data_IF_626325734775
#
_entry.id   IF_626325734775
#
_cell.length_a   1.000
_cell.length_b   1.000
_cell.length_c   1.000
_cell.angle_alpha   90.00
_cell.angle_beta   90.00
_cell.angle_gamma   90.00
#
_symmetry.space_group_name_H-M   'P 1'
#
loop_
_entity.id
_entity.type
_entity.pdbx_description
1 polymer ?
#
# COMPACT_ATOMS: atom_id res chain seq x y z
N UNK A 1 3.43 -7.29 5.90
CA UNK A 1 3.40 -6.06 7.12
C UNK A 1 4.22 -5.22 7.21
N UNK A 2 3.50 -4.14 7.26
CA UNK A 2 3.65 -3.01 6.79
C UNK A 2 5.36 -2.41 7.82
N UNK A 3 5.80 -3.15 8.76
CA UNK A 3 6.48 -2.80 9.48
C UNK A 3 8.12 -4.09 9.37
N UNK A 4 8.25 -4.59 8.04
CA UNK A 4 9.01 -5.74 8.20
C UNK A 4 10.30 -5.22 6.70
N UNK A 5 9.76 -4.08 6.14
CA UNK A 5 10.92 -3.81 4.96
C UNK A 5 12.20 -3.06 6.12
N UNK A 6 11.88 -2.19 6.97
CA UNK A 6 13.15 -1.60 7.74
C UNK A 6 13.37 -2.51 8.96
N UNK A 7 14.51 -3.01 9.17
CA UNK A 7 15.26 -3.05 10.25
C UNK A 7 15.63 -2.87 11.26
N UNK A 8 15.46 -2.77 13.04
CA UNK A 8 15.65 -2.15 13.94
C UNK A 8 17.31 -1.96 13.56
N UNK A 9 17.88 -0.72 13.78
CA UNK A 9 19.13 -0.08 13.88
C UNK A 9 19.64 -0.64 15.82
N UNK A 10 20.32 -2.05 14.97
CA UNK A 10 21.16 -2.61 16.29
C UNK A 10 22.24 -1.59 16.53
N UNK A 11 23.22 -0.93 16.00
CA UNK A 11 23.93 -0.11 16.44
C UNK A 11 23.97 0.83 16.87
N UNK A 12 22.22 1.59 17.05
CA UNK A 12 22.42 2.52 17.64
C UNK A 12 22.32 2.61 19.51
N UNK A 13 23.43 3.71 19.81
CA UNK A 13 23.67 3.14 21.63
C UNK A 13 22.35 3.68 21.83
N UNK A 14 20.83 4.44 21.37
CA UNK A 14 19.69 4.69 22.08
C UNK A 14 19.09 3.98 21.76
N UNK A 15 18.71 2.63 22.39
CA UNK A 15 17.63 1.53 21.69
C UNK A 15 16.44 2.14 21.81
N UNK A 16 15.68 3.03 22.45
CA UNK A 16 14.26 4.06 22.18
C UNK A 16 14.57 4.76 21.11
N UNK A 17 15.40 5.54 20.81
CA UNK A 17 15.33 6.05 19.58
C UNK A 17 15.70 5.37 17.75
N UNK A 18 15.83 3.75 18.38
CA UNK A 18 15.95 2.96 17.23
C UNK A 18 14.97 2.29 16.80
N UNK A 19 14.19 2.24 18.03
CA UNK A 19 12.84 1.41 18.28
C UNK A 19 11.71 2.87 17.27
N UNK A 20 11.51 4.12 17.68
CA UNK A 20 10.84 5.18 17.62
C UNK A 20 10.92 4.95 16.20
N UNK A 21 12.39 4.93 15.37
CA UNK A 21 12.70 4.94 14.27
C UNK A 21 11.96 4.07 13.22
N UNK A 22 12.16 2.92 13.87
CA UNK A 22 11.41 2.03 12.89
C UNK A 22 10.25 1.82 13.12
N UNK A 23 9.64 2.22 14.01
CA UNK A 23 8.06 2.00 14.06
C UNK A 23 7.04 3.52 13.18
N UNK A 24 8.11 4.46 13.13
CA UNK A 24 7.19 5.99 12.52
C UNK A 24 7.76 5.94 10.76
N UNK A 25 8.62 5.39 10.68
CA UNK A 25 9.29 4.95 9.12
C UNK A 25 7.89 4.09 8.38
N UNK A 26 7.30 3.28 8.95
CA UNK A 26 6.43 2.63 8.17
C UNK A 26 5.58 3.45 7.24
N UNK A 27 4.86 3.42 6.47
CA UNK A 27 4.21 3.69 5.01
C UNK A 27 2.68 3.86 5.71
N UNK A 28 2.50 4.35 6.97
CA UNK A 28 0.57 4.81 7.21
C UNK A 28 -0.01 5.69 6.63
N UNK A 29 -1.06 5.61 6.12
CA UNK A 29 -1.47 6.84 5.82
C UNK A 29 -2.48 7.90 6.45
N UNK A 30 -2.26 7.16 7.81
CA UNK A 30 -2.30 8.16 9.35
C UNK A 30 -1.22 9.62 9.17
N UNK A 31 -0.18 9.02 8.70
CA UNK A 31 0.95 10.15 8.95
C UNK A 31 0.83 10.72 7.55
N UNK A 32 1.13 12.40 7.94
CA UNK A 32 1.59 13.44 6.55
C UNK A 32 2.20 14.12 6.50
N UNK A 33 3.14 14.53 5.70
CA UNK A 33 3.00 13.94 4.52
C UNK A 33 3.43 12.21 4.49
N UNK A 34 2.94 11.14 3.78
CA UNK A 34 3.28 10.00 3.48
C UNK A 34 4.14 9.56 2.44
N UNK A 35 5.34 10.06 2.04
CA UNK A 35 5.96 9.86 1.15
C UNK A 35 6.60 8.13 1.30
N UNK A 36 6.79 7.60 2.90
CA UNK A 36 7.11 6.15 2.48
C UNK A 36 6.36 5.33 2.60
N UNK A 37 4.95 5.54 1.56
CA UNK A 37 4.26 4.89 1.38
C UNK A 37 4.50 4.33 -0.06
N UNK A 38 4.67 5.63 -1.14
CA UNK A 38 5.09 5.54 -2.09
C UNK A 38 6.94 5.05 -2.00
N UNK A 39 7.53 4.96 -1.53
CA UNK A 39 8.95 4.93 -1.83
C UNK A 39 8.79 3.03 -1.27
N UNK A 40 7.97 2.50 -0.57
CA UNK A 40 7.93 1.10 -0.43
C UNK A 40 7.29 0.39 -1.46
N UNK A 41 6.07 1.12 -1.98
CA UNK A 41 5.26 0.38 -3.29
C UNK A 41 6.21 0.64 -4.17
N UNK A 42 7.18 1.79 -4.54
CA UNK A 42 8.37 1.42 -5.95
C UNK A 42 9.24 0.80 -5.69
N UNK A 43 9.83 0.10 -4.86
CA UNK A 43 10.33 -0.90 -4.56
C UNK A 43 9.75 -2.02 -4.41
N UNK A 44 8.55 -2.27 -3.90
CA UNK A 44 7.80 -3.43 -4.12
C UNK A 44 7.61 -3.94 -5.40
N UNK A 45 7.46 -2.52 -6.13
CA UNK A 45 6.94 -2.63 -7.85
C UNK A 45 8.04 -3.43 -8.59
N UNK A 46 9.41 -2.86 -8.32
CA UNK A 46 10.41 -3.30 -9.10
C UNK A 46 11.11 -4.55 -8.75
N UNK A 47 11.15 -4.57 -7.53
CA UNK A 47 11.57 -6.01 -6.96
C UNK A 47 10.88 -6.89 -7.25
N UNK A 48 9.68 -7.38 -7.19
CA UNK A 48 8.72 -8.22 -7.54
C UNK A 48 8.57 -8.37 -9.02
N UNK A 49 8.43 -7.41 -9.96
CA UNK A 49 7.88 -7.19 -11.19
C UNK A 49 6.89 -7.64 -11.39
N UNK A 50 5.76 -6.42 -10.73
CA UNK A 50 4.59 -6.39 -10.90
C UNK A 50 4.05 -6.22 -11.98
N UNK A 51 2.62 -6.93 -12.68
CA UNK A 51 1.80 -6.08 -13.66
C UNK A 51 0.85 -5.07 -13.43
N UNK A 52 0.89 -5.06 -12.01
CA UNK A 52 -0.83 -4.38 -11.83
C UNK A 52 -0.78 -4.38 -10.67
N UNK A 53 -1.19 -3.60 -9.51
CA UNK A 53 -1.15 -2.87 -8.27
C UNK A 53 -2.83 -2.87 -8.27
N UNK A 54 -3.35 -3.88 -6.69
CA UNK A 54 -4.43 -4.00 -6.14
C UNK A 54 -4.57 -3.13 -4.82
N UNK A 55 -5.44 -2.29 -4.60
CA UNK A 55 -5.29 -1.15 -3.31
C UNK A 55 -6.38 -1.81 -2.67
N UNK A 56 -6.42 -2.80 -1.03
CA UNK A 56 -7.41 -3.40 -1.08
C UNK A 56 -7.99 -2.28 0.73
N UNK A 57 -8.65 -1.62 0.19
CA UNK A 57 -9.03 -0.43 1.77
C UNK A 57 -10.26 -1.04 2.61
N UNK A 58 -10.42 -1.18 3.73
CA UNK A 58 -11.66 -1.41 4.29
C UNK A 58 -12.15 -0.88 4.59
N UNK A 59 -13.50 -0.83 4.78
CA UNK A 59 -14.94 -0.15 4.95
C UNK A 59 -14.21 0.90 6.04
N UNK A 60 -14.70 2.31 5.91
CA UNK A 60 -13.96 3.01 6.93
C UNK A 60 -13.24 3.49 7.51
N UNK A 61 -11.61 2.77 6.32
CA UNK A 61 -10.20 3.23 6.26
C UNK A 61 -10.26 4.69 5.58
N UNK A 62 -10.41 5.85 5.91
CA UNK A 62 -11.12 6.97 5.23
C UNK A 62 -9.66 7.73 4.85
N UNK A 63 -8.84 7.56 5.97
CA UNK A 63 -6.62 8.22 5.26
C UNK A 63 -6.44 7.23 4.23
N UNK A 64 -6.66 6.05 4.23
CA UNK A 64 -6.22 4.92 2.72
C UNK A 64 -7.32 5.61 1.67
N UNK A 65 -8.41 5.83 1.84
CA UNK A 65 -9.36 5.70 0.91
C UNK A 65 -8.73 7.43 0.17
N UNK A 66 -8.54 8.68 0.87
CA UNK A 66 -8.40 9.68 0.09
C UNK A 66 -7.15 9.82 -0.13
N UNK A 67 -6.04 8.68 0.08
CA UNK A 67 -4.41 8.86 -0.55
C UNK A 67 -4.72 7.42 -1.42
N UNK A 68 -5.39 6.80 -2.08
CA UNK A 68 -5.58 6.22 -2.90
C UNK A 68 -5.57 6.90 -4.51
N UNK A 69 -6.09 8.25 -4.22
CA UNK A 69 -5.79 8.86 -5.50
C UNK A 69 -4.31 9.12 -5.89
N UNK A 70 -3.76 9.31 -5.03
CA UNK A 70 -2.18 9.58 -4.68
C UNK A 70 -1.67 8.37 -5.61
N UNK A 71 -1.67 7.83 -4.82
CA UNK A 71 -1.44 5.94 -5.09
C UNK A 71 -1.42 5.51 -6.56
N UNK A 72 -3.03 5.88 -7.32
CA UNK A 72 -3.27 5.71 -8.29
C UNK A 72 -2.42 6.60 -9.39
N UNK A 73 -2.13 8.08 -8.87
CA UNK A 73 -1.31 8.44 -10.25
C UNK A 73 -0.04 8.24 -10.22
N UNK A 74 0.75 7.90 -8.95
CA UNK A 74 2.10 7.58 -9.20
C UNK A 74 2.37 6.03 -9.91
N UNK A 75 1.48 5.30 -9.58
CA UNK A 75 1.45 3.90 -10.12
C UNK A 75 1.15 3.91 -11.96
N UNK A 76 -0.46 4.73 -12.46
CA UNK A 76 -0.74 5.00 -13.81
C UNK A 76 0.03 5.79 -14.57
N UNK A 77 0.56 7.09 -14.04
CA UNK A 77 1.40 7.99 -15.03
C UNK A 77 2.68 7.91 -14.43
N UNK A 78 3.39 7.67 -13.27
CA UNK A 78 5.01 7.33 -13.66
C UNK A 78 5.50 5.99 -13.93
N UNK A 79 4.78 4.62 -13.31
CA UNK A 79 5.29 3.72 -13.45
C UNK A 79 4.59 2.69 -14.01
N UNK A 80 3.43 3.73 -15.06
CA UNK A 80 2.77 2.86 -16.12
C UNK A 80 1.83 1.61 -15.83
N UNK A 81 2.28 1.21 -14.81
CA UNK A 81 1.51 0.10 -14.52
C UNK A 81 -0.12 0.59 -14.13
N UNK A 82 -0.97 -1.03 -13.99
CA UNK A 82 -2.58 -0.67 -14.49
C UNK A 82 -2.78 -0.94 -12.51
N UNK A 83 -3.73 -0.04 -12.17
CA UNK A 83 -4.16 0.07 -10.60
C UNK A 83 -6.03 -0.03 -10.46
N UNK A 84 -6.33 -1.01 -9.48
CA UNK A 84 -7.38 -1.21 -9.11
C UNK A 84 -7.73 -0.79 -7.47
N UNK A 85 -8.51 0.12 -6.71
CA UNK A 85 -8.81 0.14 -5.67
C UNK A 85 -10.39 -0.29 -5.67
N UNK A 86 -10.18 -0.98 -4.12
CA UNK A 86 -11.54 -2.22 -4.28
C UNK A 86 -11.78 -1.95 -2.44
N UNK A 87 -12.68 -1.42 -1.91
CA UNK A 87 -13.41 -1.35 -0.62
C UNK A 87 -14.05 -2.33 -0.66
N UNK A 88 -14.12 -3.18 0.90
CA UNK A 88 -14.43 -4.06 1.33
C UNK A 88 -14.00 -4.58 2.74
N UNK A 89 -15.01 -5.29 3.42
CA UNK A 89 -15.25 -5.64 5.10
C UNK A 89 -15.26 -6.96 5.39
N UNK A 90 -15.39 -7.56 6.34
CA UNK A 90 -15.34 -8.68 7.11
C UNK A 90 -16.02 -9.54 6.25
N UNK A 91 -17.07 -8.80 5.91
CA UNK A 91 -18.46 -9.68 5.51
C UNK A 91 -18.18 -10.26 3.95
N UNK A 92 -19.08 -11.54 3.86
CA UNK A 92 -19.11 -12.19 2.63
C UNK A 92 -19.73 -11.52 1.93
N UNK A 93 -20.35 -10.38 2.09
CA UNK A 93 -21.64 -9.90 1.30
C UNK A 93 -21.01 -9.21 -0.31
N UNK A 94 -20.02 -8.99 -0.68
CA UNK A 94 -19.55 -8.43 -1.45
C UNK A 94 -18.77 -9.24 -2.57
N UNK A 95 -18.74 -10.52 -1.98
CA UNK A 95 -17.64 -11.67 -2.55
C UNK A 95 -17.97 -11.89 -4.47
N UNK A 96 -19.09 -11.80 -4.92
CA UNK A 96 -19.78 -11.49 -6.11
C UNK A 96 -19.31 -10.89 -6.95
N UNK A 97 -19.29 -9.67 -6.26
CA UNK A 97 -18.71 -7.74 -6.83
C UNK A 97 -17.51 -8.25 -6.65
N UNK A 98 -16.83 -8.51 -5.80
CA UNK A 98 -15.06 -9.20 -6.07
C UNK A 98 -14.51 -9.42 -7.00
N UNK A 99 -15.49 -10.49 -6.96
CA UNK A 99 -15.01 -11.71 -8.14
C UNK A 99 -15.11 -11.33 -9.79
N UNK A 100 -16.10 -10.59 -9.65
CA UNK A 100 -16.22 -9.95 -11.22
C UNK A 100 -15.55 -8.67 -11.45
N UNK A 101 -14.92 -7.94 -10.47
CA UNK A 101 -14.11 -6.73 -11.03
C UNK A 101 -12.58 -7.32 -10.86
N UNK A 102 -12.44 -8.39 -10.58
CA UNK A 102 -10.59 -9.09 -10.29
C UNK A 102 -10.50 -9.49 -11.42
N UNK A 103 -11.84 -10.55 -12.09
CA UNK A 103 -11.76 -11.29 -12.98
C UNK A 103 -11.55 -10.31 -14.56
N UNK A 104 -12.49 -9.35 -14.36
CA UNK A 104 -12.62 -8.10 -15.68
C UNK A 104 -11.02 -7.31 -15.70
N UNK A 105 -10.24 -7.22 -14.35
CA UNK A 105 -9.08 -5.81 -14.27
C UNK A 105 -7.81 -7.23 -14.56
N UNK A 106 -7.95 -8.80 -14.53
CA UNK A 106 -7.05 -9.51 -14.78
C UNK A 106 -7.12 -9.45 -16.51
N UNK A 107 -8.55 -9.65 -17.03
CA UNK A 107 -8.71 -9.24 -18.76
C UNK A 107 -7.53 -8.46 -19.48
N UNK A 108 -7.66 -7.51 -18.44
CA UNK A 108 -7.39 -6.15 -18.90
C UNK A 108 -5.53 -5.94 -18.74
N UNK A 109 -5.06 -6.70 -18.30
CA UNK A 109 -3.54 -7.16 -18.00
C UNK A 109 -2.87 -7.36 -19.53
#
# INVERSE_FOLDING_TARGET
>A
AKAVEDLVDEENPDVYDALARKYLSIGCSCMTPNPNRIKLLDRMIEDYKVDAVVDVILTACHTYNIETLSIKRFTNNEKKIPYMSVETDFSTSDIGQLNTRMAAFIEML
#
